data_IF_559577785643
#
_entry.id   IF_559577785643
#
_cell.length_a   1.000
_cell.length_b   1.000
_cell.length_c   1.000
_cell.angle_alpha   90.00
_cell.angle_beta   90.00
_cell.angle_gamma   90.00
#
_symmetry.space_group_name_H-M   'P 1'
#
loop_
_entity.id
_entity.type
_entity.pdbx_description
1 polymer ?
#
# COMPACT_ATOMS: atom_id res chain seq x y z
N UNK A 1 -16.20 -20.76 7.62
CA UNK A 1 -16.24 -19.71 6.75
C UNK A 1 -15.23 -19.09 7.13
N UNK A 2 -15.08 -18.39 5.73
CA UNK A 2 -13.24 -17.68 5.53
C UNK A 2 -12.78 -16.96 6.88
N UNK A 3 -11.76 -17.18 7.40
CA UNK A 3 -10.75 -16.67 8.08
C UNK A 3 -9.82 -15.65 7.18
N UNK A 4 -9.20 -14.34 7.72
CA UNK A 4 -7.67 -14.19 6.94
C UNK A 4 -7.09 -15.10 7.19
N UNK A 5 -5.72 -15.33 6.26
CA UNK A 5 -4.86 -16.24 6.17
C UNK A 5 -3.38 -16.06 6.38
N UNK A 6 -2.70 -16.40 7.22
CA UNK A 6 -1.13 -15.78 7.23
C UNK A 6 -0.34 -16.38 6.52
N UNK A 7 0.44 -15.69 5.33
CA UNK A 7 1.10 -16.31 4.28
C UNK A 7 2.75 -15.87 4.36
N UNK A 8 3.10 -16.80 3.92
CA UNK A 8 5.18 -16.62 4.05
C UNK A 8 5.53 -15.48 3.23
N UNK A 9 6.76 -15.28 3.27
CA UNK A 9 7.49 -14.83 2.20
C UNK A 9 7.77 -15.07 0.62
N UNK A 10 7.69 -16.21 0.77
CA UNK A 10 7.52 -17.22 -0.96
C UNK A 10 6.15 -16.71 -1.63
N UNK A 11 5.60 -16.87 -0.64
CA UNK A 11 4.04 -16.81 -1.14
C UNK A 11 3.59 -15.25 -1.36
N UNK A 12 4.59 -14.10 -0.79
CA UNK A 12 4.24 -12.79 -0.88
C UNK A 12 4.83 -12.45 -1.87
N UNK A 13 6.33 -13.02 -2.33
CA UNK A 13 7.00 -12.80 -3.84
C UNK A 13 5.92 -13.37 -4.66
N UNK A 14 5.28 -14.53 -5.07
CA UNK A 14 4.37 -15.27 -5.92
C UNK A 14 3.68 -14.11 -6.22
N UNK A 15 2.92 -13.45 -5.22
CA UNK A 15 1.25 -11.87 -5.37
C UNK A 15 2.39 -11.35 -5.94
N UNK A 16 3.75 -10.56 -5.78
CA UNK A 16 3.90 -9.54 -5.88
C UNK A 16 4.54 -9.45 -7.75
N UNK A 17 4.90 -11.18 -7.92
CA UNK A 17 5.09 -11.31 -9.11
C UNK A 17 6.85 -11.46 -9.38
N UNK A 18 7.38 -11.30 -8.25
CA UNK A 18 8.93 -11.43 -8.21
C UNK A 18 9.91 -12.72 -7.66
N UNK A 19 9.88 -13.27 -8.86
CA UNK A 19 10.28 -14.67 -8.88
C UNK A 19 11.80 -14.56 -8.44
N UNK A 20 12.46 -13.85 -8.49
CA UNK A 20 13.72 -13.26 -8.39
C UNK A 20 14.42 -12.72 -7.02
N UNK A 21 13.47 -12.27 -6.01
CA UNK A 21 13.62 -12.01 -4.63
C UNK A 21 13.71 -13.32 -4.00
N UNK A 22 14.90 -13.15 -3.50
CA UNK A 22 15.08 -14.30 -2.23
C UNK A 22 14.52 -13.92 -1.62
N UNK A 23 13.19 -15.29 -1.49
CA UNK A 23 11.82 -15.29 -0.73
C UNK A 23 12.14 -15.22 1.02
N UNK A 24 13.20 -15.61 1.60
CA UNK A 24 13.64 -15.37 2.42
C UNK A 24 13.38 -13.53 3.10
N UNK A 25 13.75 -13.12 2.36
CA UNK A 25 13.98 -11.06 2.68
C UNK A 25 12.63 -10.70 2.73
N UNK A 26 11.46 -11.52 2.57
CA UNK A 26 9.99 -10.88 2.03
C UNK A 26 9.48 -11.00 4.12
N UNK A 27 8.72 -10.07 4.12
CA UNK A 27 8.03 -10.35 5.41
C UNK A 27 6.96 -11.27 5.08
N UNK A 28 6.20 -11.87 6.54
CA UNK A 28 4.57 -12.84 6.18
C UNK A 28 3.52 -11.41 5.89
N UNK A 29 2.59 -11.95 5.63
CA UNK A 29 1.62 -11.54 5.46
C UNK A 29 0.42 -11.64 5.40
N UNK A 30 -1.00 -11.14 5.36
CA UNK A 30 -2.51 -11.78 5.52
C UNK A 30 -2.73 -11.33 4.71
N UNK A 31 -3.45 -12.49 4.00
CA UNK A 31 -4.23 -12.94 2.60
C UNK A 31 -5.71 -12.81 2.70
N UNK A 32 -6.08 -11.44 2.18
CA UNK A 32 -7.06 -11.21 2.65
C UNK A 32 -8.24 -11.08 1.21
N UNK A 33 -8.27 -11.80 0.37
CA UNK A 33 -9.03 -11.54 -1.29
C UNK A 33 -10.55 -11.74 -1.02
N UNK A 34 -11.14 -10.48 -1.74
CA UNK A 34 -12.61 -10.36 -2.11
C UNK A 34 -13.62 -11.28 -3.32
N UNK A 35 -14.67 -11.62 -3.10
CA UNK A 35 -14.99 -12.14 -4.40
C UNK A 35 -15.47 -11.65 -5.49
N UNK A 36 -15.99 -9.85 -5.17
CA UNK A 36 -16.04 -9.24 -6.13
C UNK A 36 -16.01 -8.01 -5.69
N UNK A 37 -15.65 -6.75 -6.60
CA UNK A 37 -16.04 -5.26 -6.09
C UNK A 37 -16.28 -4.58 -5.23
N UNK A 38 -17.91 -5.47 -5.51
CA UNK A 38 -18.68 -4.67 -3.84
C UNK A 38 -18.62 -5.27 -2.96
N UNK A 39 -17.99 -6.83 -2.71
CA UNK A 39 -17.32 -7.09 -1.37
C UNK A 39 -16.23 -6.26 -0.96
N UNK A 40 -15.23 -6.02 -1.84
CA UNK A 40 -14.53 -5.16 -1.77
C UNK A 40 -14.51 -4.32 -0.46
N UNK A 41 -15.61 -3.31 -0.52
CA UNK A 41 -16.44 -2.09 0.19
C UNK A 41 -16.54 -2.89 1.34
N UNK A 42 -17.16 -4.04 1.22
CA UNK A 42 -17.47 -4.54 2.79
C UNK A 42 -16.58 -5.27 3.56
N UNK A 43 -15.68 -5.93 3.00
CA UNK A 43 -13.66 -6.36 3.64
C UNK A 43 -13.40 -5.13 3.70
N UNK A 44 -13.41 -4.22 3.22
CA UNK A 44 -12.24 -2.74 3.73
C UNK A 44 -13.06 -2.00 4.58
N UNK A 45 -14.78 -2.15 5.05
CA UNK A 45 -15.35 -1.79 5.92
C UNK A 45 -15.17 -2.24 7.20
N UNK A 46 -14.98 -3.58 7.37
CA UNK A 46 -14.45 -4.28 8.62
C UNK A 46 -13.32 -4.61 9.47
N UNK A 47 -12.09 -4.07 8.09
CA UNK A 47 -11.04 -3.86 8.47
C UNK A 47 -10.62 -2.71 8.99
N UNK A 48 -11.57 -1.59 8.40
CA UNK A 48 -11.35 -0.25 8.75
C UNK A 48 -11.85 -0.13 10.18
N UNK A 49 -13.12 -0.67 10.39
CA UNK A 49 -13.46 -1.13 11.88
C UNK A 49 -12.52 -1.84 13.07
N UNK A 50 -12.15 -3.32 12.68
CA UNK A 50 -11.27 -3.56 13.63
C UNK A 50 -9.92 -2.93 13.47
N UNK A 51 -9.52 -2.10 13.10
CA UNK A 51 -7.77 -1.43 13.63
C UNK A 51 -8.29 0.50 12.78
N UNK A 52 -9.86 0.45 13.72
CA UNK A 52 -9.66 1.97 13.87
C UNK A 52 -8.74 2.65 14.77
N UNK A 53 -8.02 1.67 15.85
CA UNK A 53 -7.28 1.70 17.08
C UNK A 53 -5.78 1.70 16.53
N UNK A 54 -5.49 1.54 15.16
CA UNK A 54 -4.04 1.69 14.93
C UNK A 54 -3.86 3.13 14.52
N UNK A 55 -2.87 3.76 14.03
CA UNK A 55 -2.47 4.36 13.59
C UNK A 55 -1.55 4.40 12.02
N UNK A 56 -2.90 4.87 11.33
CA UNK A 56 -3.24 4.99 9.38
C UNK A 56 -2.26 6.33 9.10
N UNK A 57 -1.07 5.70 7.81
CA UNK A 57 -0.13 6.58 7.56
C UNK A 57 -0.26 6.32 5.88
N UNK A 58 -0.61 7.54 5.38
CA UNK A 58 -0.62 7.49 3.58
C UNK A 58 0.54 8.21 3.16
N UNK A 59 1.26 7.60 2.17
CA UNK A 59 1.82 8.52 0.96
C UNK A 59 1.01 8.39 -0.10
N UNK A 60 0.89 9.61 -0.79
CA UNK A 60 0.41 9.91 -1.88
C UNK A 60 1.60 10.72 -2.67
N UNK A 61 1.32 10.04 -4.33
CA UNK A 61 2.62 10.87 -5.39
C UNK A 61 1.29 11.42 -6.44
N UNK A 62 1.16 12.66 -7.04
CA UNK A 62 0.89 13.01 -7.52
C UNK A 62 1.49 13.82 -8.68
N UNK A 63 0.88 14.07 -9.93
CA UNK A 63 1.60 13.96 -11.31
C UNK A 63 0.43 15.24 -11.81
N UNK A 64 0.56 15.99 -11.96
CA UNK A 64 0.03 17.26 -13.41
C UNK A 64 0.68 17.37 -13.88
N UNK A 65 0.44 17.60 -15.45
CA UNK A 65 1.45 18.69 -16.15
C UNK A 65 1.70 19.93 -15.98
N UNK A 66 2.83 20.36 -16.53
CA UNK A 66 3.44 21.86 -16.14
C UNK A 66 2.63 23.15 -16.25
N UNK A 67 1.91 22.83 -16.93
CA UNK A 67 0.59 24.41 -17.20
C UNK A 67 -0.31 24.26 -16.48
N UNK A 68 -0.68 23.20 -14.85
CA UNK A 68 -1.19 22.90 -14.03
C UNK A 68 -0.99 24.25 -13.20
N UNK A 69 -1.78 24.04 -11.95
CA UNK A 69 -1.59 25.28 -10.51
C UNK A 69 -0.62 24.45 -9.76
N UNK A 70 0.09 25.68 -9.14
CA UNK A 70 0.94 25.10 -8.46
C UNK A 70 0.60 25.45 -7.41
N UNK A 71 1.06 24.37 -6.31
CA UNK A 71 1.32 23.04 -6.26
C UNK A 71 -0.12 22.25 -6.72
N UNK A 72 0.45 20.92 -7.63
CA UNK A 72 -0.75 20.20 -7.56
C UNK A 72 -1.56 19.68 -6.22
N UNK A 73 -2.88 19.49 -7.00
CA UNK A 73 -3.83 18.88 -6.06
C UNK A 73 -3.18 17.82 -5.28
N UNK A 74 -3.13 18.44 -3.64
CA UNK A 74 -2.46 16.99 -2.83
C UNK A 74 -3.86 16.29 -2.20
N UNK A 75 -3.55 15.54 -0.70
CA UNK A 75 -4.37 14.86 -0.26
C UNK A 75 -5.68 15.32 0.32
N UNK A 76 -5.66 16.69 0.63
CA UNK A 76 -6.44 16.91 1.97
C UNK A 76 -7.74 17.62 0.55
N UNK A 77 -7.12 18.32 -1.11
CA UNK A 77 -7.73 18.72 -2.08
C UNK A 77 -8.58 17.47 -2.49
N UNK A 78 -8.10 16.14 -2.89
CA UNK A 78 -8.35 15.06 -3.30
C UNK A 78 -9.63 14.27 -2.05
N UNK A 79 -9.39 14.31 -0.95
CA UNK A 79 -9.53 13.14 -0.42
C UNK A 79 -10.30 14.13 1.49
N UNK A 80 -11.43 15.21 1.16
CA UNK A 80 -11.32 16.02 2.62
C UNK A 80 -11.45 15.40 3.47
N UNK A 81 -11.78 14.18 3.81
CA UNK A 81 -12.43 13.68 5.14
C UNK A 81 -10.71 13.05 5.56
N UNK A 82 -9.98 12.44 4.51
CA UNK A 82 -8.83 11.44 4.64
C UNK A 82 -7.73 11.67 5.61
N UNK A 83 -7.16 12.98 5.17
CA UNK A 83 -6.45 13.67 5.50
C UNK A 83 -5.98 14.24 7.10
N UNK A 84 -5.60 13.62 8.15
CA UNK A 84 -5.70 14.60 9.84
C UNK A 84 -4.37 15.10 9.97
N UNK A 85 -3.42 14.73 9.97
CA UNK A 85 -2.13 15.78 9.78
C UNK A 85 -1.59 15.39 8.92
N UNK A 86 -0.81 17.07 8.20
CA UNK A 86 0.25 16.53 7.21
C UNK A 86 1.84 16.13 7.93
N UNK A 87 2.58 15.14 7.98
CA UNK A 87 3.73 14.58 8.08
C UNK A 87 4.91 15.29 7.10
N UNK A 88 5.09 15.39 5.97
CA UNK A 88 5.85 15.64 5.17
C UNK A 88 5.17 16.15 3.91
N UNK A 89 5.66 17.01 3.45
CA UNK A 89 5.46 17.08 1.87
C UNK A 89 6.31 17.08 0.64
N UNK A 90 6.61 17.20 -0.69
CA UNK A 90 7.70 17.76 -1.56
C UNK A 90 7.17 17.80 -2.61
N UNK A 91 7.72 19.02 -3.56
CA UNK A 91 7.38 19.22 -4.60
C UNK A 91 8.13 19.78 -5.30
N UNK A 92 8.05 19.00 -6.77
CA UNK A 92 9.23 18.99 -7.76
C UNK A 92 8.30 19.56 -9.24
N UNK A 93 9.26 19.91 -9.86
CA UNK A 93 8.72 19.68 -11.81
C UNK A 93 9.83 18.73 -12.23
N UNK A 94 9.59 17.60 -12.96
CA UNK A 94 10.52 16.91 -13.34
C UNK A 94 11.65 17.31 -14.68
N UNK A 95 12.16 16.70 -15.06
CA UNK A 95 12.91 17.36 -16.57
C UNK A 95 12.09 17.54 -18.19
N UNK A 96 11.49 16.69 -17.61
CA UNK A 96 9.70 16.56 -18.86
C UNK A 96 9.02 17.45 -18.63
N UNK A 97 8.71 18.48 -17.13
CA UNK A 97 7.74 19.46 -17.13
C UNK A 97 6.64 18.98 -16.60
N UNK A 98 6.99 17.83 -15.79
CA UNK A 98 5.80 17.32 -15.19
C UNK A 98 5.81 18.07 -13.77
N UNK A 99 4.92 18.50 -12.96
CA UNK A 99 4.62 19.06 -11.69
C UNK A 99 4.78 17.56 -10.57
N UNK A 100 5.09 17.61 -9.82
CA UNK A 100 4.93 16.61 -8.82
C UNK A 100 4.82 16.91 -7.53
N UNK A 101 3.42 16.58 -6.77
CA UNK A 101 3.68 16.53 -4.97
C UNK A 101 3.39 15.32 -4.40
N UNK A 102 4.10 15.51 -3.42
CA UNK A 102 4.05 13.76 -2.73
C UNK A 102 3.80 14.19 -1.02
N UNK A 103 2.99 13.81 -0.09
CA UNK A 103 2.66 13.85 0.75
C UNK A 103 2.45 12.68 1.48
N UNK A 104 2.96 13.02 2.80
CA UNK A 104 2.98 11.74 4.48
C UNK A 104 1.77 12.22 4.88
N UNK A 105 1.19 11.24 5.59
CA UNK A 105 -0.01 12.11 5.97
C UNK A 105 -0.61 11.04 7.62
N UNK A 106 -0.70 11.32 8.56
CA UNK A 106 -1.96 10.60 9.29
C UNK A 106 -3.61 10.41 8.85
N UNK A 107 -3.83 8.84 8.51
CA UNK A 107 -5.05 9.34 7.86
C UNK A 107 -6.14 8.83 9.17
N UNK A 108 -7.78 9.56 8.58
CA UNK A 108 -8.59 8.52 9.44
C UNK A 108 -9.12 7.76 9.03
N UNK A 109 -9.07 6.57 9.51
CA UNK A 109 -9.79 5.15 8.94
C UNK A 109 -11.25 5.23 8.76
N UNK A 110 -11.86 6.74 9.32
CA UNK A 110 -13.33 6.83 9.45
C UNK A 110 -13.70 7.33 7.69
N UNK A 111 -12.67 8.05 7.69
CA UNK A 111 -13.00 8.59 6.28
C UNK A 111 -13.36 7.80 5.05
N UNK A 112 -14.76 8.54 4.76
CA UNK A 112 -15.26 7.40 3.64
C UNK A 112 -14.47 7.70 2.77
N UNK A 113 -13.27 8.00 2.18
CA UNK A 113 -12.32 8.65 1.23
C UNK A 113 -11.04 7.46 1.24
N UNK A 114 -11.11 6.52 2.78
CA UNK A 114 -10.04 5.13 2.73
C UNK A 114 -10.10 4.36 1.10
N UNK A 115 -11.08 3.88 0.83
CA UNK A 115 -11.30 3.22 -0.35
C UNK A 115 -10.08 3.91 -1.52
N UNK A 116 -11.12 4.81 -1.52
CA UNK A 116 -10.60 5.73 -3.00
C UNK A 116 -9.03 5.59 -2.66
N UNK A 117 -8.31 6.10 -1.70
CA UNK A 117 -7.11 5.63 -1.36
C UNK A 117 -6.27 4.76 -1.82
N UNK A 118 -7.26 3.81 -1.25
CA UNK A 118 -6.39 2.37 -1.22
C UNK A 118 -6.45 2.01 -2.54
N UNK A 119 -7.05 2.19 -3.56
CA UNK A 119 -7.04 1.91 -4.88
C UNK A 119 -6.33 2.81 -5.91
N UNK A 120 -6.08 4.13 -5.38
CA UNK A 120 -5.01 5.06 -5.68
C UNK A 120 -3.80 4.55 -5.24
N UNK A 121 -3.70 3.85 -4.12
CA UNK A 121 -2.01 3.27 -3.93
C UNK A 121 -1.77 2.38 -4.98
N UNK A 122 -2.84 1.58 -6.42
CA UNK A 122 -1.93 0.84 -7.37
C UNK A 122 -1.27 1.83 -7.99
N UNK A 123 -1.27 3.28 -8.27
CA UNK A 123 -0.29 3.60 -8.85
C UNK A 123 1.36 3.80 -7.98
N UNK A 124 2.41 3.33 -8.78
CA UNK A 124 3.69 3.11 -8.84
C UNK A 124 4.39 4.06 -7.83
N UNK A 125 3.60 5.25 -6.86
CA UNK A 125 4.19 6.08 -5.98
C UNK A 125 3.44 6.32 -4.81
N UNK A 126 2.28 5.76 -4.28
CA UNK A 126 1.71 5.71 -3.25
C UNK A 126 1.32 4.55 -2.63
N UNK A 127 1.15 5.12 -1.02
CA UNK A 127 1.22 3.36 -0.17
C UNK A 127 0.34 4.02 1.06
N UNK A 128 -0.12 2.60 1.63
CA UNK A 128 -0.68 3.03 2.99
C UNK A 128 0.04 2.18 4.00
N UNK A 129 0.27 1.97 5.17
CA UNK A 129 0.44 1.11 6.49
C UNK A 129 -0.25 1.61 7.90
N UNK A 130 -0.17 0.95 8.33
CA UNK A 130 -0.97 0.75 9.79
C UNK A 130 0.30 0.65 10.92
N UNK A 131 -0.03 1.49 12.33
CA UNK A 131 1.10 1.05 13.36
C UNK A 131 0.12 1.09 14.31
N UNK A 132 1.01 0.20 15.24
CA UNK A 132 0.51 0.43 16.73
C UNK A 132 0.54 2.19 16.48
N UNK A 133 -0.24 1.81 18.15
CA UNK A 133 -0.07 3.55 18.76
C UNK A 133 0.74 3.85 19.40
N UNK A 134 1.04 5.53 19.26
CA UNK A 134 2.58 5.87 19.60
C UNK A 134 3.98 5.24 19.25
N UNK A 135 3.47 4.87 17.85
CA UNK A 135 4.41 4.23 16.77
C UNK A 135 5.51 5.83 16.20
N UNK A 136 6.72 6.09 16.12
CA UNK A 136 6.96 7.17 15.51
C UNK A 136 6.76 6.99 14.11
N UNK A 137 5.88 8.67 13.14
CA UNK A 137 5.98 8.12 11.59
C UNK A 137 7.49 8.60 11.18
N UNK A 138 8.90 9.05 11.95
CA UNK A 138 9.85 9.22 11.25
C UNK A 138 10.81 7.70 10.39
N UNK A 139 10.11 6.71 11.08
CA UNK A 139 10.75 5.42 10.12
C UNK A 139 9.62 5.39 9.56
N UNK A 140 8.23 5.47 9.50
CA UNK A 140 7.68 5.06 7.87
C UNK A 140 8.03 5.94 7.13
N UNK A 141 8.06 6.99 7.49
CA UNK A 141 8.45 8.07 6.20
C UNK A 141 9.60 7.95 5.67
N UNK A 142 11.11 7.36 5.93
CA UNK A 142 12.39 7.23 6.17
C UNK A 142 11.80 5.61 4.91
N UNK A 143 11.45 4.89 5.17
CA UNK A 143 11.06 3.49 4.40
C UNK A 143 10.18 3.74 3.22
N UNK A 144 9.23 4.78 3.27
CA UNK A 144 8.21 4.91 2.16
C UNK A 144 8.85 5.92 1.14
N UNK A 145 10.40 6.97 1.44
CA UNK A 145 10.48 7.35 0.06
C UNK A 145 11.32 6.75 -0.55
N UNK A 146 11.21 5.55 -0.64
CA UNK A 146 11.56 4.49 -1.54
C UNK A 146 10.67 4.25 -2.69
N UNK A 147 9.45 4.18 -2.25
CA UNK A 147 8.45 4.65 -3.11
C UNK A 147 8.06 5.82 -3.94
N UNK A 148 8.57 6.77 -3.12
CA UNK A 148 8.57 7.84 -3.84
C UNK A 148 9.49 7.84 -5.18
N UNK A 149 10.85 7.44 -4.63
CA UNK A 149 11.39 6.99 -5.42
C UNK A 149 11.52 6.23 -7.14
N UNK A 150 11.02 5.61 -6.84
CA UNK A 150 9.62 4.55 -8.09
C UNK A 150 9.22 5.57 -8.64
N UNK A 151 8.06 6.45 -7.99
CA UNK A 151 7.40 6.97 -8.69
C UNK A 151 8.17 8.25 -9.56
N UNK A 152 8.91 8.93 -9.06
CA UNK A 152 10.16 9.76 -10.10
C UNK A 152 10.61 8.78 -11.08
N UNK A 153 11.15 8.01 -11.31
CA UNK A 153 11.82 7.22 -11.96
C UNK A 153 10.73 6.77 -12.83
N UNK A 154 9.53 6.38 -12.90
CA UNK A 154 8.09 5.85 -13.50
C UNK A 154 8.43 6.93 -14.70
N UNK A 155 7.75 8.47 -14.36
CA UNK A 155 7.75 9.89 -15.12
C UNK A 155 9.14 10.34 -15.28
N UNK A 156 10.19 10.35 -14.59
CA UNK A 156 11.47 11.07 -14.79
C UNK A 156 12.59 11.19 -16.68
N UNK A 157 11.81 9.94 -16.36
CA UNK A 157 12.63 9.68 -18.29
C UNK A 157 14.22 9.43 -18.13
N UNK A 158 14.74 8.76 -17.16
CA UNK A 158 16.08 8.42 -17.28
C UNK A 158 16.02 7.11 -18.19
N UNK A 159 16.70 7.42 -19.45
CA UNK A 159 16.88 6.34 -20.18
C UNK A 159 17.64 5.21 -20.22
N UNK A 160 18.58 5.37 -19.58
CA UNK A 160 19.85 4.57 -18.74
C UNK A 160 19.81 3.58 -17.73
N UNK A 161 18.93 3.38 -16.91
CA UNK A 161 18.25 2.75 -15.96
C UNK A 161 17.22 1.85 -15.88
N UNK A 162 17.39 0.67 -15.87
CA UNK A 162 16.27 -0.62 -15.83
C UNK A 162 15.04 0.07 -15.16
N UNK A 163 14.02 0.02 -15.19
CA UNK A 163 12.73 0.48 -14.41
C UNK A 163 12.47 -0.45 -13.63
N UNK A 164 12.40 -1.80 -14.12
CA UNK A 164 11.91 -3.15 -13.74
C UNK A 164 13.13 -3.10 -12.06
N UNK A 165 14.50 -2.88 -12.37
CA UNK A 165 15.45 -2.94 -11.56
C UNK A 165 15.56 -2.03 -10.04
N UNK A 166 14.61 -0.73 -10.69
CA UNK A 166 14.53 0.31 -9.57
C UNK A 166 13.16 0.03 -8.69
N UNK A 167 12.00 -0.48 -9.56
CA UNK A 167 10.37 -0.97 -8.97
C UNK A 167 11.22 -1.88 -8.30
N UNK A 168 11.92 -2.76 -7.63
CA UNK A 168 11.83 -3.77 -7.74
C UNK A 168 12.56 -3.92 -6.26
N UNK A 169 13.75 -2.86 -6.31
CA UNK A 169 14.65 -2.23 -5.19
C UNK A 169 13.77 -1.41 -4.42
N UNK A 170 12.74 -0.72 -4.38
CA UNK A 170 11.80 0.03 -3.95
C UNK A 170 10.80 -0.65 -3.12
N UNK A 171 10.37 -1.41 -3.74
CA UNK A 171 9.42 -2.57 -3.21
C UNK A 171 9.96 -3.29 -2.15
N UNK A 172 11.42 -3.93 -2.17
CA UNK A 172 11.85 -4.76 -1.53
C UNK A 172 12.40 -3.84 -0.43
N UNK A 173 12.69 -2.68 -0.50
CA UNK A 173 13.34 -1.80 0.53
C UNK A 173 12.36 -1.36 1.59
N UNK A 174 11.39 -1.07 0.89
CA UNK A 174 9.88 -0.64 1.75
C UNK A 174 9.72 -1.81 2.15
N UNK A 175 9.37 -2.87 1.85
CA UNK A 175 8.88 -3.95 2.52
C UNK A 175 9.66 -4.44 3.57
N UNK A 176 11.04 -4.48 3.35
CA UNK A 176 12.21 -5.02 4.76
C UNK A 176 11.99 -3.97 5.56
N UNK A 177 11.92 -2.29 5.38
CA UNK A 177 12.12 -1.61 6.37
C UNK A 177 10.69 -0.97 7.05
N UNK A 178 9.99 -1.37 6.46
CA UNK A 178 8.37 -1.59 7.44
C UNK A 178 8.17 -2.12 8.32
N UNK A 179 8.17 -3.55 8.49
CA UNK A 179 8.30 -4.36 9.05
C UNK A 179 9.49 -4.06 10.66
N UNK A 180 10.38 -3.77 9.76
CA UNK A 180 11.68 -3.52 11.20
C UNK A 180 11.27 -2.53 11.65
N UNK A 181 10.16 -1.31 11.00
CA UNK A 181 9.97 -0.26 12.04
C UNK A 181 8.92 -0.22 12.76
N UNK A 182 8.02 -1.49 12.73
CA UNK A 182 7.10 -1.62 12.80
C UNK A 182 5.71 -1.38 12.86
N UNK A 183 5.89 -1.37 11.47
CA UNK A 183 4.59 -0.94 10.87
C UNK A 183 4.36 -2.63 9.39
N UNK A 184 3.51 -1.89 9.18
CA UNK A 184 2.27 -3.45 8.35
C UNK A 184 1.84 -2.06 7.47
N UNK A 185 2.11 -2.82 5.81
CA UNK A 185 2.02 -2.12 4.45
C UNK A 185 0.49 -2.80 4.05
N UNK A 186 -0.84 -1.86 3.62
CA UNK A 186 -1.49 -2.28 3.20
C UNK A 186 -1.68 -2.26 1.47
N UNK A 187 -1.33 -3.22 0.78
CA UNK A 187 -0.90 -3.82 -0.37
C UNK A 187 -2.27 -4.38 -1.27
N UNK A 188 -2.71 -3.23 -1.87
CA UNK A 188 -4.22 -3.75 -3.21
C UNK A 188 -3.36 -5.10 -4.10
N UNK A 189 -4.77 -5.91 -4.40
CA UNK A 189 -4.48 -6.24 -5.68
C UNK A 189 -4.36 -5.71 -6.69
N UNK A 190 -3.91 -6.17 -7.72
CA UNK A 190 -3.97 -5.35 -9.20
C UNK A 190 -4.60 -5.92 -10.09
N UNK A 191 -5.91 -5.44 -11.00
CA UNK A 191 -6.44 -5.58 -11.55
C UNK A 191 -7.26 -6.89 -11.68
N UNK A 192 -7.48 -7.57 -10.42
CA UNK A 192 -7.86 -9.08 -10.25
C UNK A 192 -9.36 -9.09 -10.45
N UNK A 193 -9.96 -10.06 -10.80
CA UNK A 193 -11.28 -10.12 -10.49
C UNK A 193 -11.91 -10.38 -8.82
N UNK A 194 -11.00 -11.41 -8.19
CA UNK A 194 -11.09 -10.92 -7.09
C UNK A 194 -10.21 -9.83 -6.35
N UNK A 195 -10.90 -8.70 -6.09
CA UNK A 195 -10.14 -7.40 -5.38
C UNK A 195 -9.48 -7.56 -3.66
N UNK A 196 -9.38 -6.65 -3.13
CA UNK A 196 -8.73 -6.78 -1.70
C UNK A 196 -7.45 -6.61 -1.50
N UNK A 197 -6.71 -7.20 -0.67
CA UNK A 197 -5.19 -6.57 -0.56
C UNK A 197 -4.53 -7.91 0.11
N UNK A 198 -3.61 -7.35 0.87
CA UNK A 198 -2.53 -7.88 1.83
C UNK A 198 -2.28 -7.12 2.44
N UNK A 199 -2.14 -7.35 3.53
CA UNK A 199 -0.80 -6.94 4.63
C UNK A 199 0.24 -7.01 4.82
N UNK A 200 0.96 -6.60 5.00
CA UNK A 200 2.52 -7.25 4.98
C UNK A 200 3.33 -6.69 6.18
N UNK A 201 3.88 -7.36 6.83
CA UNK A 201 4.09 -6.57 8.37
C UNK A 201 5.02 -7.59 9.12
N UNK A 202 5.46 -7.49 10.31
CA UNK A 202 6.01 -8.44 11.24
C UNK A 202 5.07 -9.17 12.26
N UNK A 203 5.52 -10.33 12.44
CA UNK A 203 4.81 -11.63 12.37
C UNK A 203 3.81 -11.56 14.18
N UNK A 204 4.17 -10.65 14.96
CA UNK A 204 3.39 -10.14 16.17
C UNK A 204 2.47 -9.30 15.78
N UNK A 205 3.23 -8.31 15.02
CA UNK A 205 1.80 -7.31 14.86
C UNK A 205 0.68 -7.59 13.70
N UNK A 206 0.97 -8.43 12.79
CA UNK A 206 0.10 -9.05 12.20
C UNK A 206 -0.95 -10.24 13.13
N UNK A 207 -0.36 -10.69 13.91
CA UNK A 207 -1.26 -11.42 14.68
C UNK A 207 -2.17 -10.56 15.92
N UNK A 208 -1.98 -9.56 16.51
CA UNK A 208 -2.73 -8.33 16.91
C UNK A 208 -3.62 -7.91 15.10
N UNK A 209 -3.67 -8.24 14.25
CA UNK A 209 -4.30 -6.97 13.38
C UNK A 209 -5.19 -8.12 12.93
N UNK A 210 -4.79 -9.09 12.90
CA UNK A 210 -5.64 -10.20 12.56
C UNK A 210 -6.29 -11.03 13.61
N UNK A 211 -5.97 -10.90 15.01
CA UNK A 211 -6.63 -11.54 16.39
C UNK A 211 -8.16 -9.96 16.26
N UNK A 212 -7.96 -9.12 15.99
CA UNK A 212 -8.80 -8.05 15.95
C UNK A 212 -9.90 -8.43 15.30
N UNK A 213 -10.22 -9.09 13.61
CA UNK A 213 -11.39 -9.06 13.01
C UNK A 213 -11.93 -10.19 13.23
N UNK A 214 -13.42 -9.73 12.83
CA UNK A 214 -14.18 -10.56 13.14
C UNK A 214 -14.07 -11.57 12.36
N UNK A 215 -15.11 -12.67 13.15
CA UNK A 215 -15.02 -14.51 12.57
C UNK A 215 -16.60 -14.24 12.51
N UNK A 216 -17.40 -14.55 11.37
CA UNK A 216 -16.86 -14.72 9.85
C UNK A 216 -16.17 -12.92 9.33
N UNK A 217 -15.37 -13.26 8.58
CA UNK A 217 -15.02 -11.59 8.15
C UNK A 217 -16.00 -11.39 6.58
N UNK A 218 -16.23 -10.30 7.11
CA UNK A 218 -17.23 -9.74 5.81
C UNK A 218 -16.55 -9.57 4.56
N UNK A 219 -16.97 -9.88 3.07
CA UNK A 219 -16.73 -10.02 1.80
C UNK A 219 -15.68 -10.69 1.37
N UNK A 220 -14.45 -11.28 2.55
CA UNK A 220 -13.52 -12.21 2.32
C UNK A 220 -13.99 -13.33 1.51
N UNK A 221 -13.28 -13.53 0.65
CA UNK A 221 -13.58 -14.69 -0.50
C UNK A 221 -12.32 -15.76 -0.01
N UNK A 222 -12.84 -17.47 -0.28
CA UNK A 222 -12.50 -18.46 -0.37
C UNK A 222 -11.49 -19.38 -1.36
N UNK A 223 -10.89 -18.18 -1.58
CA UNK A 223 -9.74 -18.27 -2.82
C UNK A 223 -7.98 -17.95 -2.15
N UNK A 224 -7.81 -19.58 -2.98
CA UNK A 224 -6.23 -19.02 -2.28
C UNK A 224 -4.51 -18.37 -3.24
N UNK A 225 -4.20 -17.95 -2.64
CA UNK A 225 -2.61 -17.10 -3.24
C UNK A 225 -2.68 -17.93 -4.96
N UNK A 226 -2.18 -19.41 -4.73
CA UNK A 226 -1.40 -20.12 -5.61
C UNK A 226 -3.25 -19.62 -7.07
N UNK A 227 -4.27 -19.64 -6.54
CA UNK A 227 -5.41 -19.30 -7.69
C UNK A 227 -5.21 -18.43 -7.91
N UNK A 228 -5.02 -17.35 -7.61
CA UNK A 228 -4.65 -15.65 -8.11
C UNK A 228 -3.44 -15.84 -8.81
N UNK A 229 -2.40 -16.45 -8.40
CA UNK A 229 -0.80 -16.31 -9.19
C UNK A 229 -1.14 -17.05 -10.45
N UNK A 230 -1.69 -17.98 -10.43
CA UNK A 230 -2.05 -18.63 -11.31
C UNK A 230 -2.91 -17.98 -12.82
N UNK A 231 -3.80 -17.23 -12.37
CA UNK A 231 -4.30 -16.29 -13.56
C UNK A 231 -3.58 -14.92 -14.01
N UNK A 232 -2.39 -14.56 -13.86
CA UNK A 232 -1.59 -13.67 -13.85
C UNK A 232 -2.16 -12.17 -13.57
N UNK A 233 -3.02 -12.73 -12.25
CA UNK A 233 -2.57 -11.91 -11.12
C UNK A 233 -2.08 -11.12 -10.34
N UNK A 234 -1.64 -9.83 -9.50
CA UNK A 234 -0.60 -9.98 -8.92
C UNK A 234 -0.78 -8.59 -8.17
N UNK A 235 -0.13 -8.28 -7.21
CA UNK A 235 0.15 -7.07 -5.96
C UNK A 235 0.48 -6.04 -6.97
N UNK A 236 0.18 -3.98 -6.45
CA UNK A 236 -0.02 -3.08 -7.17
C UNK A 236 1.37 -2.23 -6.23
N UNK A 237 2.33 -3.09 -5.61
CA UNK A 237 3.41 -2.08 -4.61
C UNK A 237 4.16 -1.73 -5.34
#
# INVERSE_FOLDING_TARGET
MPTATLIDGPALGALLNRHDFAPERLPPALWLPADHPDDERSLLAALRSSWENCQWYGMGTWFAPGTAAEPPPGMADRYADLQRDLIAEGSLTTPQGLRVRSEWSTLDPRSSAVHEFLRATRAAGSCLSLAAQGTSPRAWYAASTALLHRALTVFGGLGDLDRREVDDSATLTYLASGPAAGYASLIPLDLHPWGGCVVAGDATFLSVLRESLPDPLPGLAEVSWEHVVGRAGGLAL
#
